data_IF_730296114756
#
_entry.id   IF_730296114756
#
_cell.length_a   1.000
_cell.length_b   1.000
_cell.length_c   1.000
_cell.angle_alpha   90.00
_cell.angle_beta   90.00
_cell.angle_gamma   90.00
#
_symmetry.space_group_name_H-M   'P 1'
#
loop_
_entity.id
_entity.type
_entity.pdbx_description
1 polymer ?
#
# COMPACT_ATOMS: atom_id res chain seq x y z
N UNK A 1 74.42 -65.51 40.42
CA UNK A 1 74.55 -63.57 41.02
C UNK A 1 73.48 -62.77 39.58
N UNK A 2 71.90 -63.05 39.84
CA UNK A 2 71.72 -61.55 40.56
C UNK A 2 72.10 -60.51 39.39
N UNK A 3 71.63 -59.78 38.59
CA UNK A 3 70.68 -58.94 38.46
C UNK A 3 69.81 -58.60 37.47
N UNK A 4 68.54 -58.23 37.48
CA UNK A 4 67.99 -57.68 36.50
C UNK A 4 68.34 -55.75 36.09
N UNK A 5 67.25 -55.28 35.28
CA UNK A 5 66.69 -53.88 35.25
C UNK A 5 66.48 -53.68 33.44
N UNK A 6 65.73 -53.46 33.06
CA UNK A 6 64.21 -52.42 32.60
C UNK A 6 64.35 -51.57 31.37
N UNK A 7 63.52 -52.14 30.60
CA UNK A 7 63.11 -51.35 29.81
C UNK A 7 62.67 -49.90 30.03
N UNK A 8 63.16 -49.23 28.93
CA UNK A 8 62.64 -48.04 28.80
C UNK A 8 61.85 -47.25 27.60
N UNK A 9 60.41 -47.68 27.41
CA UNK A 9 59.91 -46.64 26.21
C UNK A 9 59.57 -45.42 26.26
N UNK A 10 60.92 -44.85 25.24
CA UNK A 10 60.40 -43.48 25.37
C UNK A 10 58.88 -42.75 24.30
N UNK A 11 57.70 -42.96 24.43
CA UNK A 11 56.85 -42.68 24.26
C UNK A 11 56.64 -41.14 23.96
N UNK A 12 56.86 -40.34 23.34
CA UNK A 12 57.05 -38.70 23.43
C UNK A 12 55.72 -37.94 22.94
N UNK A 13 54.53 -38.18 23.78
CA UNK A 13 53.58 -37.64 23.92
C UNK A 13 53.77 -36.04 23.03
N UNK A 14 53.22 -36.28 21.59
CA UNK A 14 52.81 -34.60 21.64
C UNK A 14 51.45 -34.99 21.72
N UNK A 15 50.67 -34.38 23.19
CA UNK A 15 49.52 -33.90 23.14
C UNK A 15 49.09 -32.44 22.88
N UNK A 16 48.94 -32.09 21.59
CA UNK A 16 48.51 -30.83 21.04
C UNK A 16 47.41 -30.35 22.27
N UNK A 17 47.74 -29.48 22.76
CA UNK A 17 47.27 -28.23 23.49
C UNK A 17 46.11 -27.89 22.52
N UNK A 18 45.14 -28.33 22.67
CA UNK A 18 43.36 -27.92 22.11
C UNK A 18 42.96 -27.37 23.14
N UNK A 19 43.91 -26.32 24.05
CA UNK A 19 43.03 -25.74 24.52
C UNK A 19 41.97 -25.05 24.52
N UNK A 20 40.84 -26.11 25.25
CA UNK A 20 39.24 -25.60 25.03
C UNK A 20 39.53 -24.39 25.59
N UNK A 21 39.33 -22.83 24.47
CA UNK A 21 39.69 -22.03 24.60
C UNK A 21 38.04 -21.34 25.23
N UNK A 22 38.35 -20.35 26.42
CA UNK A 22 37.39 -20.12 27.17
C UNK A 22 36.05 -19.58 26.17
N UNK A 23 35.06 -19.02 25.91
CA UNK A 23 33.74 -18.44 25.63
C UNK A 23 34.07 -17.34 26.14
N UNK A 24 34.29 -16.15 26.18
CA UNK A 24 33.92 -14.77 26.85
C UNK A 24 34.14 -14.02 25.38
N UNK A 25 33.98 -12.64 25.55
CA UNK A 25 33.87 -11.39 24.67
C UNK A 25 35.36 -11.44 23.56
N UNK A 26 36.51 -11.24 24.39
CA UNK A 26 37.94 -11.19 23.52
C UNK A 26 37.71 -12.40 22.24
N UNK A 27 37.78 -13.29 23.18
CA UNK A 27 37.49 -14.73 21.97
C UNK A 27 36.59 -14.79 20.88
N UNK A 28 35.42 -14.21 21.42
CA UNK A 28 34.00 -13.86 20.31
C UNK A 28 34.64 -12.72 19.59
N UNK A 29 35.16 -11.79 19.54
CA UNK A 29 36.17 -11.25 18.30
C UNK A 29 36.96 -11.58 17.84
N UNK A 30 37.73 -12.46 18.42
CA UNK A 30 39.12 -12.82 17.73
C UNK A 30 38.58 -14.15 16.58
N UNK A 31 37.63 -14.66 16.99
CA UNK A 31 36.28 -15.54 15.77
C UNK A 31 36.20 -15.21 14.85
N UNK A 32 35.58 -13.67 15.16
CA UNK A 32 35.48 -13.28 13.39
C UNK A 32 36.14 -12.85 12.58
N UNK A 33 37.75 -12.96 12.64
CA UNK A 33 38.85 -12.80 11.68
C UNK A 33 39.78 -14.40 11.63
N UNK A 34 38.61 -15.35 12.23
CA UNK A 34 39.71 -16.45 12.37
C UNK A 34 39.08 -17.34 11.35
N UNK A 35 39.56 -18.32 10.63
CA UNK A 35 39.41 -19.48 9.82
C UNK A 35 38.05 -20.22 10.32
N UNK A 36 38.68 -20.87 11.05
CA UNK A 36 37.24 -21.95 11.99
C UNK A 36 36.30 -21.27 13.60
N UNK A 37 36.33 -19.56 12.88
CA UNK A 37 35.34 -18.72 13.61
C UNK A 37 34.18 -18.46 13.77
N UNK A 38 33.53 -19.03 12.15
CA UNK A 38 32.47 -19.24 12.26
C UNK A 38 31.48 -20.06 12.76
N UNK A 39 32.31 -21.81 12.94
CA UNK A 39 31.64 -22.55 13.35
C UNK A 39 31.66 -22.53 15.51
N UNK A 40 32.49 -21.11 15.29
CA UNK A 40 32.74 -21.09 17.25
C UNK A 40 31.72 -20.44 17.19
N UNK A 41 31.21 -19.25 16.60
CA UNK A 41 30.34 -18.29 16.78
C UNK A 41 28.81 -19.08 16.73
N UNK A 42 29.05 -19.92 15.80
CA UNK A 42 27.28 -20.76 16.28
C UNK A 42 26.68 -21.57 17.00
N UNK A 43 28.44 -21.93 17.21
CA UNK A 43 28.02 -23.39 18.36
C UNK A 43 27.83 -21.90 20.00
N UNK A 44 28.68 -21.03 19.98
CA UNK A 44 28.23 -20.16 20.93
C UNK A 44 26.50 -19.79 20.93
N UNK A 45 26.06 -19.35 19.67
CA UNK A 45 24.85 -18.97 19.60
C UNK A 45 23.89 -20.17 20.09
N UNK A 46 23.98 -21.06 19.94
CA UNK A 46 23.11 -22.23 20.07
C UNK A 46 23.34 -23.21 20.94
N UNK A 47 24.38 -22.18 21.81
CA UNK A 47 24.52 -23.49 23.28
C UNK A 47 23.22 -23.07 24.34
N UNK A 48 23.00 -23.20 24.92
CA UNK A 48 21.52 -22.46 25.92
C UNK A 48 22.22 -22.79 27.13
N UNK A 49 23.52 -23.32 27.05
CA UNK A 49 24.18 -22.80 28.66
C UNK A 49 24.80 -22.05 28.83
N UNK A 50 25.28 -21.19 27.93
CA UNK A 50 26.77 -20.18 27.55
C UNK A 50 25.16 -18.75 28.18
N UNK A 51 25.96 -17.78 28.83
CA UNK A 51 25.49 -16.72 29.28
C UNK A 51 24.53 -15.76 27.74
N UNK A 52 23.25 -15.44 27.97
CA UNK A 52 22.77 -15.15 27.06
C UNK A 52 23.52 -13.98 26.08
N UNK A 53 24.48 -12.71 26.72
CA UNK A 53 25.40 -11.69 26.49
C UNK A 53 26.40 -11.85 25.59
N UNK A 54 27.10 -13.15 26.07
CA UNK A 54 27.88 -13.79 24.98
C UNK A 54 27.39 -14.59 23.78
N UNK A 55 26.18 -14.85 23.63
CA UNK A 55 25.52 -15.03 22.61
C UNK A 55 25.11 -14.43 21.75
N UNK A 56 24.16 -13.52 22.42
CA UNK A 56 24.03 -12.14 21.50
C UNK A 56 25.15 -11.16 21.40
N UNK A 57 26.54 -11.29 21.89
CA UNK A 57 27.72 -10.79 20.76
C UNK A 57 28.17 -11.84 19.74
N UNK A 58 28.18 -13.02 19.85
CA UNK A 58 28.42 -13.95 18.61
C UNK A 58 27.06 -13.74 17.67
N UNK A 59 26.10 -13.75 18.03
CA UNK A 59 25.49 -13.45 16.72
C UNK A 59 25.13 -11.62 16.33
N UNK A 60 25.69 -10.79 16.79
CA UNK A 60 26.40 -9.57 16.24
C UNK A 60 27.91 -10.31 15.42
N UNK A 61 28.34 -10.51 15.41
CA UNK A 61 29.46 -10.92 14.65
C UNK A 61 29.16 -12.07 13.83
N UNK A 62 28.18 -12.86 13.89
CA UNK A 62 27.62 -13.57 12.71
C UNK A 62 27.14 -12.36 11.57
N UNK A 63 25.99 -11.68 12.31
CA UNK A 63 25.71 -10.36 11.52
C UNK A 63 26.50 -9.57 10.40
N UNK A 64 27.66 -8.99 11.29
CA UNK A 64 29.07 -8.47 10.37
C UNK A 64 29.42 -9.41 9.57
N UNK A 65 29.42 -11.05 9.39
CA UNK A 65 29.88 -11.47 8.87
C UNK A 65 28.74 -12.02 7.23
N UNK A 66 27.58 -11.43 7.22
CA UNK A 66 26.86 -12.21 6.37
C UNK A 66 26.21 -12.96 6.99
N UNK A 67 26.18 -13.82 7.94
CA UNK A 67 25.55 -14.62 8.36
C UNK A 67 24.34 -15.23 8.96
N UNK A 68 23.49 -14.44 8.31
CA UNK A 68 22.29 -13.90 8.88
C UNK A 68 20.73 -14.91 8.87
N UNK A 69 21.51 -15.81 7.91
CA UNK A 69 20.03 -17.23 7.86
C UNK A 69 20.63 -17.93 8.73
N UNK A 70 21.94 -17.95 9.46
CA UNK A 70 22.10 -18.94 10.43
C UNK A 70 21.95 -18.34 11.63
N UNK A 71 21.61 -17.11 11.84
CA UNK A 71 21.11 -16.20 13.13
C UNK A 71 19.67 -16.34 13.51
N UNK A 72 18.99 -16.52 12.21
CA UNK A 72 17.49 -16.44 12.14
C UNK A 72 17.08 -18.39 12.40
N UNK A 73 18.07 -19.03 11.83
CA UNK A 73 17.61 -20.40 12.14
C UNK A 73 17.97 -20.94 13.61
N UNK A 74 19.21 -20.38 13.99
CA UNK A 74 19.41 -20.53 15.41
C UNK A 74 18.55 -20.02 16.25
N UNK A 75 17.77 -18.55 16.34
CA UNK A 75 16.69 -18.61 17.00
C UNK A 75 15.28 -19.44 16.65
N UNK A 76 14.82 -19.43 15.76
CA UNK A 76 14.01 -20.46 15.47
C UNK A 76 13.61 -21.90 16.41
N UNK A 77 14.98 -22.39 16.39
CA UNK A 77 15.59 -23.60 17.10
C UNK A 77 15.78 -23.45 18.70
N UNK A 78 15.35 -22.04 18.87
CA UNK A 78 15.89 -22.02 20.30
C UNK A 78 14.90 -21.46 21.21
N UNK A 79 14.54 -22.32 22.62
CA UNK A 79 13.65 -22.25 23.85
C UNK A 79 12.71 -20.74 23.78
N UNK A 80 12.03 -20.60 23.80
CA UNK A 80 11.25 -19.29 23.51
C UNK A 80 11.97 -18.13 24.51
N UNK A 81 11.80 -18.44 26.22
CA UNK A 81 12.34 -17.98 27.33
C UNK A 81 14.37 -17.56 27.20
N UNK A 82 14.98 -18.54 26.32
CA UNK A 82 16.09 -18.26 26.60
C UNK A 82 16.42 -17.48 24.68
N UNK A 83 15.54 -17.36 23.39
CA UNK A 83 15.36 -16.50 22.94
C UNK A 83 15.25 -15.38 23.06
N UNK A 84 14.05 -14.56 23.92
CA UNK A 84 13.87 -13.46 24.76
C UNK A 84 14.95 -12.45 25.03
N UNK A 85 15.55 -13.40 25.85
CA UNK A 85 17.18 -13.39 26.84
C UNK A 85 18.34 -13.00 25.64
N UNK A 86 18.68 -13.78 24.66
CA UNK A 86 19.82 -13.49 23.96
C UNK A 86 19.01 -12.16 22.70
N UNK A 87 17.79 -12.28 22.49
CA UNK A 87 17.59 -10.65 21.57
C UNK A 87 17.81 -9.53 22.27
N UNK A 88 17.05 -9.74 23.90
CA UNK A 88 17.37 -8.19 24.65
C UNK A 88 18.67 -7.79 24.92
N UNK A 89 19.23 -8.83 24.73
CA UNK A 89 20.95 -8.36 24.67
C UNK A 89 21.55 -8.24 23.25
N UNK A 90 20.97 -8.53 22.54
CA UNK A 90 21.77 -7.98 20.63
C UNK A 90 20.63 -6.67 20.71
N UNK A 91 19.69 -6.67 20.64
CA UNK A 91 19.33 -5.32 20.10
C UNK A 91 20.21 -3.85 20.68
N UNK A 92 20.54 -3.31 21.87
CA UNK A 92 21.25 -2.54 21.76
C UNK A 92 22.91 -2.67 21.63
N UNK A 93 23.28 -3.59 21.28
CA UNK A 93 24.43 -4.25 20.23
C UNK A 93 24.57 -3.98 18.97
N UNK A 94 23.03 -4.18 18.19
CA UNK A 94 23.09 -4.18 16.89
C UNK A 94 22.50 -2.53 16.87
N UNK A 95 21.80 -2.17 17.45
CA UNK A 95 22.02 -0.61 17.15
C UNK A 95 23.22 0.11 17.87
N UNK A 96 23.98 -0.26 18.41
CA UNK A 96 25.42 0.28 18.64
C UNK A 96 26.38 0.41 16.61
N UNK A 97 25.83 -0.71 16.19
CA UNK A 97 26.74 -1.01 15.36
C UNK A 97 26.10 0.33 14.09
N UNK A 98 24.75 -0.01 14.45
CA UNK A 98 23.86 0.86 12.95
C UNK A 98 23.74 2.44 13.29
N UNK A 99 23.90 3.10 14.80
CA UNK A 99 24.47 4.49 15.01
C UNK A 99 25.15 5.12 14.43
N UNK A 100 24.29 6.08 13.77
CA UNK A 100 25.34 7.26 12.81
C UNK A 100 24.97 8.59 14.13
N UNK A 101 26.30 9.37 13.94
CA UNK A 101 26.43 10.52 14.49
C UNK A 101 26.27 11.66 13.94
N UNK A 102 26.00 11.65 12.79
CA UNK A 102 26.06 12.98 12.03
C UNK A 102 24.68 13.58 11.05
N UNK A 103 23.92 13.85 11.00
CA UNK A 103 22.54 14.13 10.43
C UNK A 103 22.31 14.01 9.23
N UNK A 104 23.33 14.38 8.28
CA UNK A 104 23.62 14.48 6.49
C UNK A 104 24.63 13.01 6.53
N UNK A 105 25.36 12.40 7.37
CA UNK A 105 26.20 11.73 6.73
C UNK A 105 25.96 10.42 6.41
N UNK A 106 26.26 10.12 5.00
CA UNK A 106 25.82 8.71 4.33
C UNK A 106 26.39 7.12 5.44
N UNK A 107 25.23 6.54 5.41
CA UNK A 107 25.76 5.03 6.40
C UNK A 107 26.96 4.59 5.73
N UNK A 108 27.88 4.00 6.67
CA UNK A 108 28.89 2.66 6.45
C UNK A 108 28.21 1.99 6.19
N UNK A 109 28.62 0.63 5.03
CA UNK A 109 28.11 -0.76 5.50
C UNK A 109 27.76 -1.56 6.55
N UNK A 110 29.07 -1.32 7.37
CA UNK A 110 28.51 -1.88 8.52
C UNK A 110 27.48 -0.98 9.72
N UNK A 111 27.16 0.11 9.59
CA UNK A 111 25.69 0.57 9.65
C UNK A 111 24.35 0.14 9.39
N UNK A 112 24.66 -0.47 7.90
CA UNK A 112 23.19 -0.61 7.05
C UNK A 112 23.44 -2.19 7.79
N UNK A 113 24.19 -2.80 8.21
CA UNK A 113 24.36 -4.19 8.47
C UNK A 113 23.43 -4.00 9.75
N UNK A 114 24.05 -3.25 10.63
CA UNK A 114 23.17 -3.01 12.00
C UNK A 114 21.75 -2.88 11.76
N UNK A 115 21.54 -1.52 10.90
CA UNK A 115 19.55 -1.31 10.50
C UNK A 115 18.95 -2.91 10.08
N UNK A 116 19.95 -3.71 9.34
CA UNK A 116 19.03 -4.99 8.97
C UNK A 116 18.81 -6.12 9.45
N UNK A 117 20.16 -6.02 10.48
CA UNK A 117 20.11 -6.90 11.59
C UNK A 117 18.48 -7.00 12.59
N UNK A 118 18.48 -5.30 13.23
CA UNK A 118 17.71 -4.88 13.94
C UNK A 118 16.14 -5.42 13.42
N UNK A 119 16.05 -5.27 12.31
CA UNK A 119 15.06 -5.63 11.23
C UNK A 119 14.35 -7.14 11.67
N UNK A 120 15.97 -8.06 11.22
CA UNK A 120 15.54 -9.43 10.92
C UNK A 120 15.15 -10.13 12.35
N UNK A 121 15.91 -9.69 13.70
CA UNK A 121 15.84 -10.25 15.32
C UNK A 121 14.32 -9.58 15.91
N UNK A 122 12.94 -8.52 15.37
CA UNK A 122 12.59 -8.06 15.27
C UNK A 122 11.34 -8.87 15.92
N UNK A 123 11.20 -9.72 14.86
CA UNK A 123 10.12 -11.11 14.83
C UNK A 123 10.61 -11.98 16.25
N UNK A 124 11.68 -12.17 16.58
CA UNK A 124 12.32 -12.81 17.54
C UNK A 124 11.72 -12.30 19.01
N UNK A 125 11.89 -11.17 19.16
CA UNK A 125 11.57 -9.87 20.11
C UNK A 125 9.89 -10.29 21.36
N UNK A 126 9.73 -9.87 22.30
CA UNK A 126 9.37 -9.72 22.90
C UNK A 126 8.75 -8.05 23.09
N UNK A 127 7.62 -8.18 23.09
CA UNK A 127 7.02 -6.71 23.24
C UNK A 127 7.94 -5.35 23.88
N UNK A 128 8.22 -5.74 24.58
CA UNK A 128 9.67 -4.54 25.51
C UNK A 128 10.59 -4.27 24.18
N UNK A 129 11.38 -5.65 24.03
CA UNK A 129 12.49 -5.54 22.90
C UNK A 129 11.99 -5.08 22.15
N UNK A 130 10.84 -5.63 21.10
CA UNK A 130 10.16 -4.77 19.90
C UNK A 130 9.90 -3.42 19.85
N UNK A 131 9.70 -2.89 21.31
CA UNK A 131 9.57 -1.69 21.03
C UNK A 131 10.56 -0.76 21.07
N UNK A 132 11.75 -1.04 21.59
CA UNK A 132 13.30 -0.76 21.76
C UNK A 132 13.84 -0.57 20.27
N UNK A 133 13.72 -1.82 19.73
CA UNK A 133 13.96 -1.88 18.31
C UNK A 133 13.81 -0.79 17.47
N UNK A 134 11.95 -1.45 17.13
CA UNK A 134 11.61 0.03 16.76
C UNK A 134 11.35 1.53 16.60
N UNK A 135 11.98 1.58 17.82
CA UNK A 135 12.40 3.21 18.66
C UNK A 135 13.71 3.14 17.68
N UNK A 136 14.60 2.00 17.65
CA UNK A 136 16.08 2.31 17.02
C UNK A 136 15.61 2.23 15.64
N UNK A 137 14.92 1.96 14.84
CA UNK A 137 14.64 1.75 13.85
C UNK A 137 14.02 2.99 13.21
N UNK A 138 13.39 3.28 13.81
CA UNK A 138 12.91 4.88 14.06
C UNK A 138 13.72 6.33 14.15
N UNK A 139 14.71 6.06 14.69
CA UNK A 139 15.61 7.30 15.41
C UNK A 139 16.54 7.01 14.36
N UNK A 140 17.23 5.96 13.42
CA UNK A 140 18.10 5.41 12.67
C UNK A 140 17.29 6.14 11.25
N UNK A 141 15.65 6.10 10.87
CA UNK A 141 15.12 6.30 9.77
C UNK A 141 14.97 8.21 9.62
N UNK A 142 14.70 8.73 11.00
CA UNK A 142 14.26 9.98 11.00
C UNK A 142 15.52 10.81 11.75
N UNK A 143 16.42 10.30 11.95
CA UNK A 143 17.65 11.17 12.97
C UNK A 143 18.88 11.76 11.79
N UNK A 144 18.33 11.98 10.68
CA UNK A 144 19.01 12.70 9.79
C UNK A 144 18.00 12.57 8.13
N UNK A 145 19.04 12.56 7.44
CA UNK A 145 18.34 12.57 6.09
C UNK A 145 17.81 11.51 5.47
N UNK A 146 16.77 11.51 5.66
CA UNK A 146 15.82 10.23 5.04
C UNK A 146 15.90 9.95 3.88
N UNK A 147 16.10 10.39 3.23
CA UNK A 147 16.25 10.25 1.53
C UNK A 147 17.06 9.11 1.28
N UNK A 148 18.44 9.72 2.12
CA UNK A 148 19.60 8.45 1.67
C UNK A 148 19.52 7.64 2.47
N UNK A 149 18.96 7.57 3.62
CA UNK A 149 18.80 5.69 4.40
C UNK A 149 17.61 5.57 4.78
N UNK A 150 16.80 5.41 3.74
CA UNK A 150 15.40 4.93 3.23
C UNK A 150 16.28 3.97 2.33
N UNK A 151 16.68 4.32 1.12
CA UNK A 151 17.14 3.55 0.23
C UNK A 151 18.63 2.89 1.14
N UNK A 152 19.00 2.85 2.12
CA UNK A 152 20.24 2.37 2.23
C UNK A 152 20.38 0.56 2.83
N UNK A 153 21.04 0.08 2.68
CA UNK A 153 20.70 -1.38 3.19
C UNK A 153 19.73 -2.21 2.31
N UNK A 154 19.45 -3.41 3.05
CA UNK A 154 18.60 -4.73 1.91
C UNK A 154 17.09 -4.48 2.33
N UNK A 155 16.82 -3.28 3.62
CA UNK A 155 15.51 -3.53 4.03
C UNK A 155 15.12 -2.14 3.44
N UNK A 156 14.10 -1.77 2.78
CA UNK A 156 13.76 -0.31 2.39
C UNK A 156 12.85 0.38 3.46
N UNK A 157 13.56 1.43 3.61
CA UNK A 157 13.05 2.38 4.64
C UNK A 157 11.59 2.36 4.66
N UNK A 158 10.50 2.10 3.46
CA UNK A 158 9.25 2.38 3.68
C UNK A 158 8.36 1.01 4.06
N UNK A 159 9.45 -0.08 4.10
CA UNK A 159 9.03 -1.52 4.53
C UNK A 159 8.73 -1.53 5.96
N UNK A 160 9.99 -0.94 6.72
CA UNK A 160 10.17 -0.60 7.81
C UNK A 160 9.07 0.33 7.84
N UNK A 161 8.96 1.49 7.64
CA UNK A 161 7.69 2.54 8.09
C UNK A 161 6.62 1.74 8.08
N UNK A 162 6.20 0.84 7.24
CA UNK A 162 4.50 -0.06 7.01
C UNK A 162 4.62 -0.90 8.38
N UNK A 163 6.09 -1.42 9.02
CA UNK A 163 6.24 -2.57 10.17
C UNK A 163 6.03 -1.84 11.33
N UNK A 164 6.51 -0.48 11.23
CA UNK A 164 6.34 0.93 13.00
C UNK A 164 5.19 1.19 12.61
N UNK A 165 4.22 1.43 11.71
CA UNK A 165 3.25 2.14 11.98
C UNK A 165 3.22 3.78 11.74
N UNK A 166 1.61 4.25 12.81
CA UNK A 166 1.53 5.85 12.40
C UNK A 166 2.72 6.45 13.26
N UNK A 167 2.75 5.82 14.29
CA UNK A 167 3.95 6.10 14.92
C UNK A 167 5.08 7.16 14.99
N UNK A 168 5.66 5.65 13.68
CA UNK A 168 6.62 6.45 12.76
C UNK A 168 6.34 7.37 11.93
N UNK A 169 5.36 7.52 10.95
CA UNK A 169 5.12 8.59 10.60
C UNK A 169 4.80 9.60 11.05
N UNK A 170 4.58 10.01 11.96
CA UNK A 170 4.39 11.48 13.34
C UNK A 170 5.96 12.31 13.25
N UNK A 171 7.06 11.27 13.04
CA UNK A 171 8.26 11.53 12.99
C UNK A 171 8.55 12.46 11.53
N UNK A 172 7.96 11.02 10.93
CA UNK A 172 8.44 11.85 9.13
C UNK A 172 7.71 13.24 9.07
N UNK A 173 6.58 13.58 9.18
CA UNK A 173 5.67 15.03 9.12
C UNK A 173 6.45 16.16 9.64
N UNK A 174 6.96 15.76 10.77
CA UNK A 174 8.26 16.84 11.57
C UNK A 174 9.26 17.44 10.36
N UNK A 175 10.12 16.01 9.75
CA UNK A 175 10.97 15.99 8.36
C UNK A 175 10.50 16.64 7.18
N UNK A 176 9.22 15.93 6.42
CA UNK A 176 8.23 17.07 5.80
C UNK A 176 7.75 18.45 5.95
N UNK A 177 7.80 19.15 7.12
CA UNK A 177 7.64 20.31 7.03
C UNK A 177 8.72 20.71 6.74
N UNK A 178 9.80 20.75 7.73
CA UNK A 178 11.20 20.90 8.12
C UNK A 178 11.20 21.63 6.30
N UNK A 179 11.24 20.54 5.33
CA UNK A 179 11.61 20.58 3.67
C UNK A 179 10.69 21.79 3.21
N UNK A 180 9.74 21.40 4.08
CA UNK A 180 8.52 22.74 2.87
C UNK A 180 8.54 24.10 3.69
N UNK A 181 9.06 23.99 4.61
CA UNK A 181 9.12 25.51 5.36
C UNK A 181 10.74 26.37 5.28
N UNK A 182 11.59 25.49 4.69
CA UNK A 182 13.11 25.87 4.00
C UNK A 182 12.66 26.74 3.40
N UNK A 183 13.56 27.78 3.44
CA UNK A 183 13.89 29.10 2.16
C UNK A 183 13.91 28.60 1.45
N UNK A 184 13.87 29.44 0.04
CA UNK A 184 14.23 29.17 -1.11
C UNK A 184 15.57 29.75 -0.97
N UNK A 185 16.52 28.70 -1.86
CA UNK A 185 18.14 29.00 -2.20
C UNK A 185 18.18 29.22 -3.21
N UNK A 186 18.75 30.72 -4.27
CA UNK A 186 18.66 31.25 -5.15
C UNK A 186 17.75 30.40 -5.80
N UNK A 187 16.10 31.01 -5.58
CA UNK A 187 15.19 30.73 -5.84
C UNK A 187 15.00 29.57 -6.50
N UNK A 188 14.89 28.49 -5.61
CA UNK A 188 14.70 27.09 -5.60
C UNK A 188 14.51 26.40 -4.07
N UNK A 189 13.35 26.04 -4.30
CA UNK A 189 12.64 25.52 -3.29
C UNK A 189 13.16 23.83 -3.19
N UNK A 190 13.35 23.36 -1.75
CA UNK A 190 13.91 22.01 -0.98
C UNK A 190 13.09 20.86 -1.72
N UNK A 191 13.38 19.99 -2.60
CA UNK A 191 12.88 18.84 -3.62
C UNK A 191 12.22 18.22 -1.80
N UNK A 192 10.85 17.91 -2.21
CA UNK A 192 10.19 16.66 -1.62
C UNK A 192 11.04 15.31 -2.23
N UNK A 193 11.55 14.20 -1.76
CA UNK A 193 12.10 13.07 -2.12
C UNK A 193 10.99 12.25 -2.20
N UNK A 194 11.33 11.00 -3.29
CA UNK A 194 10.30 10.31 -3.30
C UNK A 194 10.45 8.98 -2.23
N UNK A 195 11.33 8.84 -1.55
CA UNK A 195 11.82 7.81 -0.56
C UNK A 195 10.73 8.86 0.98
N UNK A 196 11.04 10.04 1.01
CA UNK A 196 9.98 10.67 1.98
C UNK A 196 8.58 10.68 1.93
N UNK A 197 8.00 10.95 0.82
CA UNK A 197 6.65 10.62 0.63
C UNK A 197 5.95 9.09 0.00
N UNK A 198 6.85 8.22 0.26
CA UNK A 198 6.45 6.76 0.14
C UNK A 198 6.47 6.31 1.78
N UNK A 199 7.79 6.73 2.34
CA UNK A 199 7.44 6.89 3.89
C UNK A 199 6.65 6.92 4.86
N UNK A 200 5.82 7.97 4.43
CA UNK A 200 4.99 9.30 5.20
C UNK A 200 3.51 8.07 4.68
N UNK A 201 3.55 8.08 3.22
CA UNK A 201 2.43 6.87 2.96
C UNK A 201 2.33 5.86 3.76
N UNK A 202 3.72 4.76 3.12
CA UNK A 202 3.83 3.33 4.08
C UNK A 202 3.38 3.50 5.30
N UNK A 203 3.37 4.82 5.76
CA UNK A 203 3.82 4.13 7.95
C UNK A 203 2.39 4.23 8.27
N UNK A 204 0.99 4.79 7.22
CA UNK A 204 -0.82 4.07 7.27
C UNK A 204 -0.68 5.25 8.28
N UNK A 205 -0.33 6.04 8.92
CA UNK A 205 -0.44 7.39 9.71
C UNK A 205 -1.91 8.14 8.94
N UNK A 206 -3.12 8.38 9.49
CA UNK A 206 -4.03 9.59 8.92
C UNK A 206 -3.20 10.58 8.38
N UNK A 207 -2.80 10.86 9.27
CA UNK A 207 -2.12 12.85 9.11
C UNK A 207 -0.87 12.48 8.44
N UNK A 208 0.06 11.20 8.38
CA UNK A 208 1.35 11.64 7.33
C UNK A 208 0.17 11.29 5.85
N UNK A 209 -0.53 10.03 5.32
CA UNK A 209 -1.14 10.17 4.31
C UNK A 209 -2.31 11.76 3.75
N UNK A 210 -2.50 11.92 4.78
CA UNK A 210 -3.24 13.76 4.76
C UNK A 210 -1.82 14.17 4.26
N UNK A 211 -0.39 14.91 4.78
CA UNK A 211 0.03 15.38 4.58
C UNK A 211 0.63 15.31 2.91
N UNK A 212 0.88 13.75 2.51
CA UNK A 212 1.37 13.53 1.51
C UNK A 212 0.61 13.94 0.30
N UNK A 213 -0.98 13.76 0.25
CA UNK A 213 -1.91 14.13 -0.43
C UNK A 213 -2.48 15.74 -0.60
N UNK A 214 -2.04 16.86 0.45
CA UNK A 214 -1.89 18.32 0.67
C UNK A 214 -0.38 18.60 0.00
N UNK A 215 1.25 17.77 0.19
CA UNK A 215 1.39 18.40 -0.37
C UNK A 215 1.17 18.23 -2.28
N UNK A 216 0.60 16.62 -3.04
CA UNK A 216 0.18 16.64 -4.28
C UNK A 216 -0.45 17.91 -4.83
N UNK A 217 -1.12 18.99 -3.88
CA UNK A 217 -1.43 20.07 -4.65
C UNK A 217 -0.84 21.74 -4.20
N UNK A 218 0.22 21.32 -3.29
CA UNK A 218 0.81 22.36 -3.36
C UNK A 218 1.76 22.64 -4.50
N UNK A 219 1.75 24.42 -4.41
CA UNK A 219 2.32 25.03 -5.36
C UNK A 219 3.80 24.91 -5.19
N UNK A 220 4.48 24.38 -5.75
CA UNK A 220 6.53 24.39 -5.50
C UNK A 220 6.30 24.43 -7.27
N UNK A 221 7.90 24.79 -7.13
CA UNK A 221 8.82 24.47 -8.59
C UNK A 221 9.01 23.20 -8.96
N UNK A 222 8.32 22.32 -8.81
CA UNK A 222 8.87 20.98 -9.28
C UNK A 222 6.99 20.22 -9.64
N UNK A 223 7.07 20.19 -11.19
CA UNK A 223 6.24 19.93 -11.81
C UNK A 223 5.73 18.34 -11.83
N UNK A 224 6.84 17.45 -11.16
CA UNK A 224 6.04 16.09 -11.11
C UNK A 224 5.69 15.85 -9.46
N UNK A 225 5.49 16.61 -8.78
CA UNK A 225 5.46 16.59 -7.25
C UNK A 225 3.73 16.18 -7.01
N UNK A 226 2.87 16.83 -7.79
CA UNK A 226 1.44 15.77 -7.78
C UNK A 226 1.71 14.38 -8.25
N UNK A 227 2.24 13.84 -9.13
CA UNK A 227 2.62 12.44 -9.61
C UNK A 227 3.07 11.62 -8.66
N UNK A 228 4.30 12.28 -8.15
CA UNK A 228 5.19 11.47 -7.41
C UNK A 228 4.38 11.06 -5.94
N UNK A 229 3.57 12.21 -5.03
CA UNK A 229 2.73 12.15 -3.95
C UNK A 229 1.89 10.96 -4.38
N UNK A 230 0.86 11.06 -5.31
CA UNK A 230 0.03 10.58 -5.53
C UNK A 230 0.46 8.75 -6.21
N UNK A 231 1.36 8.83 -6.11
CA UNK A 231 2.16 7.35 -6.77
C UNK A 231 2.36 6.59 -5.54
N UNK A 232 2.91 7.52 -4.73
CA UNK A 232 3.47 7.11 -3.19
C UNK A 232 2.55 6.85 -2.43
N UNK A 233 1.10 7.75 -2.05
CA UNK A 233 0.06 6.76 -1.68
C UNK A 233 -0.81 5.80 -2.70
N UNK A 234 -0.57 5.86 -3.86
CA UNK A 234 -1.48 4.23 -4.56
C UNK A 234 -0.20 3.50 -4.24
N UNK A 235 1.33 3.39 -3.82
CA UNK A 235 2.00 2.31 -3.63
C UNK A 235 1.91 1.74 -2.24
N UNK A 236 1.50 2.50 -1.06
CA UNK A 236 1.16 2.11 0.23
C UNK A 236 -0.24 2.08 -0.09
N UNK A 237 -1.66 2.00 -0.78
CA UNK A 237 -2.76 1.49 -0.36
C UNK A 237 -3.13 0.60 -1.20
N UNK A 238 -2.94 0.44 -2.80
CA UNK A 238 -3.40 -0.49 -3.72
C UNK A 238 -2.67 -1.19 -4.17
N UNK A 239 -1.10 -1.09 -4.94
CA UNK A 239 -0.08 -2.09 -5.34
C UNK A 239 1.08 -1.46 -4.68
N UNK A 240 2.12 -1.83 -3.13
CA UNK A 240 3.08 -1.69 -3.03
C UNK A 240 4.44 -2.57 -3.70
N UNK A 241 3.92 -3.26 -4.75
CA UNK A 241 4.84 -4.06 -5.58
C UNK A 241 5.65 -5.02 -4.65
N UNK A 242 4.88 -5.33 -4.14
CA UNK A 242 5.39 -6.94 -2.84
C UNK A 242 6.99 -6.06 -2.14
N UNK A 243 6.46 -5.16 -1.86
CA UNK A 243 7.75 -4.45 -1.31
C UNK A 243 7.30 -4.27 0.44
N UNK A 244 5.71 -4.36 0.30
CA UNK A 244 5.44 -4.34 1.93
C UNK A 244 3.69 -4.64 1.89
N UNK A 245 3.11 -5.24 2.73
CA UNK A 245 1.61 -5.31 2.63
C UNK A 245 0.96 -3.89 2.47
N UNK A 246 0.13 -4.03 2.15
CA UNK A 246 -0.66 -2.79 1.86
C UNK A 246 -1.44 -2.03 3.40
N UNK A 247 -1.76 -0.47 3.11
CA UNK A 247 -2.31 -0.08 4.19
C UNK A 247 -3.25 -0.33 4.70
N UNK A 248 -3.98 -0.11 5.55
CA UNK A 248 -5.43 0.09 6.39
C UNK A 248 -5.76 1.12 5.61
N UNK A 249 -7.23 0.82 4.65
CA UNK A 249 -7.77 1.84 3.67
C UNK A 249 -8.57 3.00 4.47
N UNK A 250 -8.95 2.53 5.84
CA UNK A 250 -8.97 3.98 6.86
C UNK A 250 -7.93 4.87 7.10
N UNK A 251 -6.84 4.86 6.86
CA UNK A 251 -6.14 5.93 7.14
C UNK A 251 -6.38 7.00 5.71
N UNK A 252 -7.07 6.82 4.73
CA UNK A 252 -7.92 7.55 3.70
C UNK A 252 -8.81 8.42 4.23
N UNK A 253 -9.17 7.90 4.69
CA UNK A 253 -11.00 8.46 5.00
C UNK A 253 -10.58 9.96 5.23
N UNK A 254 -9.79 10.65 6.14
CA UNK A 254 -9.80 12.15 6.21
C UNK A 254 -9.21 13.31 4.80
N UNK A 255 -8.53 12.12 3.39
CA UNK A 255 -8.18 12.62 2.76
C UNK A 255 -9.28 12.48 1.34
N UNK A 256 -10.57 11.75 1.69
CA UNK A 256 -11.19 11.86 0.41
C UNK A 256 -11.85 12.79 -0.22
N UNK A 257 -12.05 14.14 0.42
CA UNK A 257 -12.65 15.30 -0.19
C UNK A 257 -11.20 15.67 -1.82
N UNK A 258 -10.21 15.54 -0.91
CA UNK A 258 -8.89 16.62 -1.92
C UNK A 258 -8.44 15.18 -2.77
N UNK A 259 -8.74 13.86 -2.11
CA UNK A 259 -8.76 13.33 -3.49
C UNK A 259 -9.93 13.38 -4.72
N UNK A 260 -11.10 13.62 -4.24
CA UNK A 260 -11.82 13.88 -5.20
C UNK A 260 -11.76 15.26 -6.14
N UNK A 261 -11.06 16.17 -5.36
CA UNK A 261 -10.47 17.44 -5.96
C UNK A 261 -9.57 17.02 -6.66
N UNK A 262 -8.54 16.26 -6.48
CA UNK A 262 -7.40 15.53 -8.02
C UNK A 262 -8.02 14.93 -8.28
N UNK A 263 -9.21 14.43 -8.29
CA UNK A 263 -9.74 12.84 -9.48
C UNK A 263 -10.57 13.90 -10.65
N UNK A 264 -10.95 14.76 -10.12
CA UNK A 264 -11.81 16.03 -10.52
C UNK A 264 -11.65 16.95 -11.35
N UNK A 265 -10.10 17.31 -11.40
CA UNK A 265 -9.18 18.78 -11.60
C UNK A 265 -8.83 18.11 -13.22
N UNK A 266 -9.60 18.83 -14.21
CA UNK A 266 -9.14 18.50 -15.72
C UNK A 266 -7.64 19.30 -15.87
N UNK A 267 -7.30 19.31 -15.13
CA UNK A 267 -5.61 20.20 -15.40
C UNK A 267 -4.72 19.07 -15.16
N UNK A 268 -5.07 17.70 -14.49
CA UNK A 268 -4.19 16.38 -14.47
C UNK A 268 -4.25 15.69 -14.98
N UNK A 269 -2.89 14.75 -15.10
CA UNK A 269 -2.40 13.89 -15.94
C UNK A 269 -3.85 12.55 -15.67
N UNK A 270 -3.77 12.01 -16.92
CA UNK A 270 -5.43 11.06 -16.51
C UNK A 270 -4.90 10.18 -15.57
N UNK A 271 -3.71 9.75 -15.40
CA UNK A 271 -2.87 8.80 -14.73
C UNK A 271 -2.96 9.02 -13.42
N UNK A 272 -2.66 10.77 -12.89
CA UNK A 272 -3.27 10.89 -11.56
C UNK A 272 -4.55 10.76 -10.56
N UNK A 273 -5.50 11.31 -11.93
CA UNK A 273 -6.88 11.15 -11.67
C UNK A 273 -7.35 9.68 -11.83
N UNK A 274 -7.16 8.73 -12.39
CA UNK A 274 -7.04 7.26 -12.20
C UNK A 274 -6.73 6.98 -10.85
N UNK A 275 -5.47 6.99 -10.19
CA UNK A 275 -4.83 6.80 -9.23
C UNK A 275 -5.87 7.58 -7.62
N UNK A 276 -6.06 8.20 -8.30
CA UNK A 276 -7.14 8.95 -7.08
C UNK A 276 -8.89 8.37 -6.77
N UNK A 277 -9.46 7.84 -8.15
CA UNK A 277 -10.58 7.45 -8.15
C UNK A 277 -10.29 6.00 -7.49
N UNK A 278 -9.01 5.09 -7.58
CA UNK A 278 -8.68 3.98 -7.05
C UNK A 278 -8.40 4.11 -5.89
N UNK A 279 -7.70 4.82 -4.97
CA UNK A 279 -7.40 4.88 -3.61
C UNK A 279 -8.94 5.41 -3.12
N UNK A 280 -10.18 6.68 -3.66
CA UNK A 280 -11.17 6.62 -3.18
C UNK A 280 -11.93 5.30 -2.83
N UNK A 281 -11.65 4.57 -3.78
CA UNK A 281 -12.77 3.44 -4.25
C UNK A 281 -11.70 2.25 -2.76
N UNK A 282 -10.84 2.10 -2.41
CA UNK A 282 -9.78 1.30 -1.72
C UNK A 282 -10.57 1.37 -0.25
N UNK A 283 -11.25 3.02 0.64
CA UNK A 283 -12.03 3.21 1.35
C UNK A 283 -13.31 2.57 1.77
N UNK A 284 -13.97 2.14 0.29
CA UNK A 284 -15.30 1.24 0.58
C UNK A 284 -16.05 2.41 0.94
N UNK A 285 -17.66 1.61 0.93
CA UNK A 285 -18.70 1.97 1.66
C UNK A 285 -18.19 2.84 3.22
N UNK A 286 -19.28 3.89 3.82
CA UNK A 286 -19.88 4.87 3.00
C UNK A 286 -19.26 5.77 2.57
N UNK A 287 -17.48 5.74 2.81
CA UNK A 287 -17.39 6.82 2.15
C UNK A 287 -16.38 7.31 0.53
N UNK A 288 -16.54 5.87 0.06
CA UNK A 288 -16.00 6.37 -1.25
C UNK A 288 -17.04 6.85 -2.53
N UNK A 289 -18.86 6.82 -1.63
CA UNK A 289 -19.72 7.42 -2.73
C UNK A 289 -19.83 9.05 -3.05
N UNK A 290 -19.94 9.56 -2.05
CA UNK A 290 -19.99 11.23 -2.15
C UNK A 290 -18.79 11.80 -3.39
N UNK A 291 -17.11 11.53 -2.83
CA UNK A 291 -16.43 11.84 -4.36
C UNK A 291 -16.90 11.39 -5.63
N UNK A 292 -17.10 10.18 -6.00
CA UNK A 292 -17.32 9.34 -6.89
C UNK A 292 -18.71 10.30 -7.73
N UNK A 293 -19.55 10.25 -6.94
CA UNK A 293 -20.80 10.73 -7.35
C UNK A 293 -20.79 12.56 -7.60
N UNK A 294 -19.55 12.93 -7.19
CA UNK A 294 -19.37 14.58 -7.18
C UNK A 294 -18.98 14.40 -8.98
N UNK A 295 -17.98 13.14 -8.92
CA UNK A 295 -17.64 13.09 -10.58
C UNK A 295 -19.01 12.94 -11.78
N UNK A 296 -20.06 12.69 -11.22
CA UNK A 296 -20.79 12.08 -12.25
C UNK A 296 -21.79 13.66 -12.89
N UNK A 297 -21.80 14.41 -11.70
CA UNK A 297 -22.73 15.67 -11.68
C UNK A 297 -21.20 17.32 -11.99
N UNK A 298 -20.52 16.98 -12.23
CA UNK A 298 -19.59 17.56 -12.77
C UNK A 298 -19.14 18.18 -14.11
N UNK A 299 -19.35 19.14 -14.86
CA UNK A 299 -18.86 19.15 -16.13
C UNK A 299 -17.04 19.72 -16.53
N UNK A 300 -16.93 18.69 -17.34
CA UNK A 300 -15.73 18.62 -17.50
C UNK A 300 -14.95 18.24 -18.97
N UNK A 301 -14.08 18.98 -19.04
CA UNK A 301 -13.58 18.52 -20.56
C UNK A 301 -13.65 17.69 -21.41
N UNK A 302 -13.21 16.40 -21.09
CA UNK A 302 -13.58 15.14 -21.18
C UNK A 302 -15.03 14.73 -21.11
N UNK A 303 -16.07 14.10 -21.60
CA UNK A 303 -17.58 13.87 -21.59
C UNK A 303 -17.47 12.48 -20.63
N UNK A 304 -16.49 11.65 -21.30
CA UNK A 304 -16.08 10.36 -20.67
C UNK A 304 -16.09 10.67 -19.18
N UNK A 305 -15.72 11.30 -18.61
CA UNK A 305 -15.04 11.74 -17.40
C UNK A 305 -16.93 11.50 -15.89
N UNK A 306 -17.84 11.41 -16.46
CA UNK A 306 -18.68 11.43 -16.00
C UNK A 306 -18.96 9.41 -15.72
N UNK A 307 -18.29 9.36 -16.47
CA UNK A 307 -18.50 7.06 -17.11
C UNK A 307 -17.37 6.53 -16.24
N UNK A 308 -16.80 7.35 -16.03
CA UNK A 308 -15.49 6.94 -15.21
C UNK A 308 -15.99 7.37 -13.37
N UNK A 309 -16.85 8.46 -13.29
CA UNK A 309 -17.28 8.83 -11.70
C UNK A 309 -18.47 7.60 -11.74
N UNK A 310 -19.50 7.36 -12.71
CA UNK A 310 -20.55 6.23 -12.91
C UNK A 310 -20.03 5.06 -12.58
N UNK A 311 -19.07 4.82 -12.98
CA UNK A 311 -18.65 3.26 -12.89
C UNK A 311 -18.15 2.97 -11.72
N UNK A 312 -17.15 3.87 -11.46
CA UNK A 312 -16.26 3.64 -9.50
C UNK A 312 -18.09 3.60 -8.66
N UNK A 313 -18.40 4.93 -8.51
CA UNK A 313 -19.55 4.87 -7.71
C UNK A 313 -20.77 3.40 -7.63
N UNK A 314 -20.84 3.25 -8.88
CA UNK A 314 -21.53 1.69 -8.71
C UNK A 314 -21.22 0.58 -8.82
N UNK A 315 -19.53 0.19 -8.67
CA UNK A 315 -18.66 -0.66 -7.94
C UNK A 315 -18.26 -0.61 -6.68
N UNK A 316 -18.61 0.82 -6.16
CA UNK A 316 -18.33 0.98 -4.50
C UNK A 316 -19.51 0.76 -3.76
N UNK A 317 -20.31 1.78 -4.26
CA UNK A 317 -21.70 1.54 -3.03
C UNK A 317 -23.20 0.34 -3.91
N UNK A 318 -22.57 -0.34 -5.25
CA UNK A 318 -23.57 -1.34 -5.35
C UNK A 318 -25.49 -0.53 -5.64
N UNK A 319 -26.05 -1.53 -5.32
CA UNK A 319 -27.91 -1.00 -5.36
C UNK A 319 -27.57 0.24 -5.04
N UNK A 320 -27.48 1.28 -3.45
CA UNK A 320 -27.47 2.36 -3.49
C UNK A 320 -26.93 3.69 -4.37
N UNK A 321 -25.82 2.89 -5.04
CA UNK A 321 -25.30 3.67 -5.85
C UNK A 321 -25.98 3.63 -7.47
N UNK A 322 -26.51 2.83 -7.67
CA UNK A 322 -27.49 2.85 -8.80
C UNK A 322 -28.36 3.73 -8.99
N UNK A 323 -28.84 3.92 -7.82
CA UNK A 323 -30.62 4.79 -7.54
C UNK A 323 -29.52 6.31 -7.86
N UNK A 324 -28.40 6.52 -6.65
CA UNK A 324 -28.18 7.98 -6.73
C UNK A 324 -27.29 8.41 -7.72
N UNK A 325 -26.80 7.84 -8.45
CA UNK A 325 -25.68 7.98 -9.77
C UNK A 325 -26.68 8.14 -11.09
N UNK A 326 -27.71 7.47 -11.42
CA UNK A 326 -29.10 7.06 -11.89
C UNK A 326 -29.67 8.74 -12.06
N UNK A 327 -29.68 9.12 -10.60
CA UNK A 327 -30.40 10.62 -10.42
C UNK A 327 -30.04 11.53 -10.48
N UNK A 328 -28.29 11.30 -10.89
CA UNK A 328 -27.30 12.59 -11.35
C UNK A 328 -27.48 13.22 -12.52
N UNK A 329 -27.87 11.80 -13.25
CA UNK A 329 -27.78 12.76 -14.71
C UNK A 329 -28.89 13.34 -15.68
N UNK A 330 -28.02 14.25 -15.57
CA UNK A 330 -28.92 15.62 -16.68
C UNK A 330 -30.50 15.08 -17.62
N UNK A 331 -31.24 15.27 -17.05
CA UNK A 331 -32.81 14.84 -18.51
C UNK A 331 -32.32 15.81 -19.60
N UNK A 332 -31.35 16.77 -19.26
CA UNK A 332 -31.03 17.42 -20.93
C UNK A 332 -29.62 17.10 -21.46
N UNK A 333 -29.07 15.78 -20.94
CA UNK A 333 -27.49 15.52 -21.14
C UNK A 333 -28.34 14.48 -22.97
N UNK A 334 -27.14 13.71 -23.38
CA UNK A 334 -26.90 13.05 -24.76
C UNK A 334 -26.22 11.91 -24.17
N UNK A 335 -26.77 10.58 -23.95
CA UNK A 335 -26.65 9.68 -23.96
C UNK A 335 -26.22 8.20 -24.79
N UNK A 336 -25.03 7.66 -25.14
CA UNK A 336 -25.05 6.43 -25.79
C UNK A 336 -25.13 5.22 -25.16
N UNK A 337 -25.96 4.59 -25.80
CA UNK A 337 -26.30 3.47 -25.41
C UNK A 337 -25.24 2.46 -24.87
N UNK A 338 -24.34 2.37 -25.97
CA UNK A 338 -23.02 1.62 -25.47
C UNK A 338 -22.34 1.81 -24.47
N UNK A 339 -22.07 3.29 -24.28
CA UNK A 339 -21.42 3.82 -23.61
C UNK A 339 -22.10 3.91 -21.67
N UNK A 340 -23.69 4.45 -21.99
CA UNK A 340 -24.20 3.74 -20.66
C UNK A 340 -24.44 2.44 -20.09
N UNK A 341 -24.74 1.49 -20.87
CA UNK A 341 -24.26 0.11 -20.72
C UNK A 341 -23.30 -0.32 -20.20
N UNK A 342 -21.88 0.01 -20.98
CA UNK A 342 -21.01 -0.22 -20.44
C UNK A 342 -20.22 0.17 -19.14
N UNK A 343 -20.96 1.28 -18.94
CA UNK A 343 -20.37 2.41 -17.55
C UNK A 343 -21.09 1.70 -16.48
N UNK A 344 -22.33 1.62 -16.79
CA UNK A 344 -23.57 1.83 -15.70
C UNK A 344 -24.09 -0.02 -15.49
N UNK A 345 -23.99 -0.39 -16.34
CA UNK A 345 -24.98 -1.52 -16.44
C UNK A 345 -24.11 -2.88 -16.44
N UNK A 346 -23.40 -3.01 -17.71
CA UNK A 346 -22.60 -4.38 -17.50
C UNK A 346 -21.75 -4.68 -15.84
N UNK A 347 -21.30 -3.41 -15.21
CA UNK A 347 -20.82 -3.74 -14.14
C UNK A 347 -21.79 -4.66 -12.58
N UNK A 348 -22.92 -4.28 -12.81
CA UNK A 348 -24.03 -5.02 -12.09
C UNK A 348 -24.17 -6.63 -12.04
N UNK A 349 -23.71 -6.97 -13.28
CA UNK A 349 -23.62 -8.58 -13.33
C UNK A 349 -22.37 -8.88 -12.24
N UNK A 350 -21.54 -8.08 -12.01
CA UNK A 350 -20.23 -8.62 -11.46
C UNK A 350 -20.35 -8.56 -10.13
N UNK A 351 -21.26 -8.06 -8.89
CA UNK A 351 -21.97 -7.46 -8.43
C UNK A 351 -22.60 -8.45 -7.11
N UNK A 352 -22.21 -8.88 -6.54
CA UNK A 352 -22.70 -10.20 -5.38
C UNK A 352 -24.10 -9.84 -4.51
N UNK A 353 -24.71 -8.44 -4.88
CA UNK A 353 -25.93 -8.09 -4.20
C UNK A 353 -27.29 -8.09 -5.74
N UNK A 354 -27.72 -9.00 -6.23
CA UNK A 354 -28.36 -9.39 -7.42
C UNK A 354 -30.08 -9.06 -7.14
N UNK A 355 -30.69 -9.20 -5.97
CA UNK A 355 -31.91 -8.66 -5.41
C UNK A 355 -31.63 -6.94 -5.21
N UNK A 356 -30.85 -6.88 -4.13
CA UNK A 356 -30.66 -5.33 -3.78
C UNK A 356 -30.80 -4.60 -5.31
N UNK A 357 -29.85 -4.59 -6.49
CA UNK A 357 -30.01 -4.57 -7.90
C UNK A 357 -31.24 -4.69 -8.65
N UNK A 358 -32.30 -5.63 -8.65
CA UNK A 358 -33.05 -5.25 -9.20
C UNK A 358 -34.39 -4.37 -7.96
N UNK A 359 -33.99 -4.53 -6.65
CA UNK A 359 -35.29 -3.40 -5.91
C UNK A 359 -34.69 -2.12 -6.65
N UNK A 360 -33.21 -1.77 -6.42
CA UNK A 360 -32.88 -0.43 -6.86
C UNK A 360 -33.41 -0.17 -8.62
N UNK A 361 -33.44 -1.07 -9.32
CA UNK A 361 -33.87 -0.85 -10.87
C UNK A 361 -34.75 -0.85 -11.07
N UNK A 362 -35.77 -1.33 -10.12
CA UNK A 362 -37.51 -1.53 -10.02
C UNK A 362 -37.97 -0.02 -9.87
N UNK A 363 -37.00 0.47 -8.71
CA UNK A 363 -37.07 2.09 -8.12
C UNK A 363 -37.41 3.26 -9.08
N UNK A 364 -35.59 2.86 -10.24
CA UNK A 364 -35.62 3.34 -11.30
C UNK A 364 -36.52 3.70 -12.18
N UNK A 365 -37.64 2.67 -12.69
CA UNK A 365 -38.68 2.24 -13.48
C UNK A 365 -39.71 3.25 -13.43
N UNK A 366 -39.87 4.07 -12.29
CA UNK A 366 -40.69 5.18 -11.37
C UNK A 366 -40.30 6.53 -11.59
N UNK A 367 -38.85 6.84 -11.71
CA UNK A 367 -37.93 7.86 -11.35
C UNK A 367 -38.94 9.05 -12.71
N UNK A 368 -38.73 10.23 -12.05
CA UNK A 368 -39.25 11.31 -13.10
C UNK A 368 -38.24 11.82 -13.56
N UNK A 369 -36.82 11.41 -13.60
CA UNK A 369 -35.64 11.44 -15.09
C UNK A 369 -35.81 10.56 -16.20
N UNK A 370 -36.29 10.59 -17.29
CA UNK A 370 -36.19 9.74 -18.02
C UNK A 370 -34.96 8.83 -18.43
N UNK A 371 -33.47 9.16 -18.10
CA UNK A 371 -32.65 8.72 -18.02
C UNK A 371 -32.39 7.91 -17.06
N UNK A 372 -32.64 8.14 -15.81
CA UNK A 372 -33.12 7.15 -14.52
C UNK A 372 -34.35 5.99 -15.33
N UNK A 373 -35.45 6.22 -15.73
CA UNK A 373 -36.04 5.07 -16.14
C UNK A 373 -35.57 4.61 -16.96
N UNK A 374 -34.74 4.39 -17.62
CA UNK A 374 -33.80 4.34 -19.21
C UNK A 374 -32.53 3.28 -18.81
N UNK A 375 -32.02 3.54 -17.59
CA UNK A 375 -31.41 3.07 -16.72
C UNK A 375 -31.46 1.45 -15.78
N UNK A 376 -32.79 2.16 -15.23
CA UNK A 376 -33.62 0.77 -14.33
C UNK A 376 -34.10 0.20 -16.01
N UNK A 377 -35.07 0.07 -16.65
CA UNK A 377 -34.90 -0.87 -17.75
C UNK A 377 -33.96 -1.63 -18.48
N UNK A 378 -32.47 -1.52 -18.73
CA UNK A 378 -31.44 -1.95 -18.90
C UNK A 378 -31.00 -2.62 -18.04
N UNK A 379 -30.55 -2.11 -16.63
CA UNK A 379 -30.86 -2.95 -15.47
C UNK A 379 -31.18 -4.26 -15.48
N UNK A 380 -33.19 -4.13 -15.42
CA UNK A 380 -33.59 -5.39 -15.04
C UNK A 380 -33.74 -6.11 -15.94
N UNK A 381 -33.53 -5.80 -17.31
CA UNK A 381 -32.93 -6.80 -18.62
C UNK A 381 -31.38 -7.41 -18.57
N UNK A 382 -30.55 -6.76 -18.15
CA UNK A 382 -29.11 -7.66 -17.63
C UNK A 382 -28.79 -7.77 -16.87
N UNK A 383 -30.08 -7.70 -15.71
CA UNK A 383 -30.14 -8.45 -14.42
C UNK A 383 -30.69 -10.40 -14.53
N UNK A 384 -31.92 -10.19 -15.82
CA UNK A 384 -32.53 -11.37 -15.96
C UNK A 384 -33.93 -11.04 -14.87
N UNK A 385 -34.42 -10.15 -14.50
CA UNK A 385 -35.57 -9.90 -13.79
C UNK A 385 -37.22 -10.24 -14.41
N UNK A 386 -37.01 -11.27 -14.95
CA UNK A 386 -38.29 -11.92 -15.69
C UNK A 386 -39.42 -11.70 -14.96
N UNK A 387 -39.70 -11.56 -13.96
CA UNK A 387 -40.38 -10.72 -12.35
C UNK A 387 -41.32 -9.49 -13.37
N UNK A 388 -39.80 -8.75 -13.32
CA UNK A 388 -40.67 -7.43 -14.57
C UNK A 388 -41.20 -7.03 -15.45
N UNK A 389 -41.38 -8.34 -16.00
CA UNK A 389 -41.52 -7.95 -17.61
C UNK A 389 -42.77 -7.58 -17.57
N UNK A 390 -43.99 -7.57 -16.96
CA UNK A 390 -44.94 -6.73 -16.54
C UNK A 390 -44.94 -5.45 -16.85
N UNK A 391 -43.95 -4.77 -15.46
CA UNK A 391 -43.60 -3.64 -14.99
C UNK A 391 -43.13 -2.88 -16.52
N UNK A 392 -41.80 -3.81 -17.10
CA UNK A 392 -41.09 -3.15 -18.26
C UNK A 392 -41.78 -2.64 -19.37
N UNK A 393 -43.44 -3.47 -19.50
CA UNK A 393 -44.41 -3.74 -20.96
C UNK A 393 -45.20 -2.62 -20.26
N UNK A 394 -45.27 -1.69 -18.87
CA UNK A 394 -45.86 -1.14 -18.50
C UNK A 394 -45.57 0.74 -18.99
N UNK A 395 -44.40 0.66 -19.32
CA UNK A 395 -43.91 1.59 -20.21
C UNK A 395 -43.42 1.97 -21.24
N UNK A 396 -44.40 1.09 -22.09
CA UNK A 396 -44.44 0.91 -23.69
C UNK A 396 -45.36 2.20 -24.23
N UNK A 397 -45.70 3.04 -23.45
CA UNK A 397 -46.07 4.00 -23.72
C UNK A 397 -45.70 5.31 -23.38
N UNK A 398 -44.56 5.20 -22.80
CA UNK A 398 -43.27 6.38 -22.46
C UNK A 398 -42.73 7.10 -23.80
N UNK A 399 -43.14 8.29 -23.97
CA UNK A 399 -42.72 9.48 -25.38
C UNK A 399 -41.51 9.73 -24.90
N UNK A 400 -40.79 9.51 -24.16
CA UNK A 400 -39.31 10.08 -23.61
C UNK A 400 -38.72 9.47 -24.83
N UNK A 401 -37.52 10.42 -25.72
CA UNK A 401 -36.49 10.37 -26.31
C UNK A 401 -35.78 10.31 -25.84
N UNK A 402 -34.91 9.11 -26.18
CA UNK A 402 -33.19 8.66 -25.19
C UNK A 402 -32.35 9.53 -26.40
N UNK A 403 -32.40 10.79 -25.95
CA UNK A 403 -31.11 11.58 -26.70
C UNK A 403 -30.05 10.82 -26.61
N UNK A 404 -29.57 11.00 -28.29
CA UNK A 404 -27.79 10.46 -28.31
C UNK A 404 -27.74 8.67 -27.81
N UNK A 405 -28.59 8.01 -28.02
CA UNK A 405 -28.98 6.79 -28.31
C UNK A 405 -27.65 5.77 -28.87
N UNK A 406 -27.47 6.50 -29.58
CA UNK A 406 -26.76 5.98 -31.22
C UNK A 406 -25.10 6.61 -31.28
N UNK A 407 -25.03 7.48 -30.73
CA UNK A 407 -23.83 8.52 -30.64
C UNK A 407 -24.29 9.75 -31.67
N UNK A 408 -22.93 10.19 -31.72
CA UNK A 408 -23.11 11.40 -32.36
C UNK A 408 -22.98 10.90 -34.03
N UNK A 409 -24.06 11.23 -35.17
CA UNK A 409 -24.41 10.58 -36.39
C UNK A 409 -24.24 12.20 -37.07
N UNK A 410 -23.74 13.40 -37.12
CA UNK A 410 -23.43 14.37 -37.40
C UNK A 410 -22.71 14.44 -38.61
N UNK A 411 -21.69 13.48 -38.40
CA UNK A 411 -20.68 13.37 -39.64
C UNK A 411 -21.78 12.13 -41.07
N UNK A 412 -22.63 10.99 -40.43
CA UNK A 412 -23.51 10.65 -41.38
C UNK A 412 -24.36 11.01 -42.30
N UNK A 413 -24.39 10.58 -43.76
CA UNK A 413 -25.41 11.31 -44.42
C UNK A 413 -26.62 10.94 -44.25
N UNK A 414 -27.60 12.14 -44.18
CA UNK A 414 -29.17 11.84 -43.32
C UNK A 414 -30.15 10.61 -43.88
N UNK A 415 -30.00 9.88 -45.07
CA UNK A 415 -30.15 8.85 -45.46
C UNK A 415 -29.63 7.39 -44.43
N UNK A 416 -28.09 7.46 -43.64
CA UNK A 416 -27.67 6.80 -42.78
C UNK A 416 -28.28 6.67 -41.10
N UNK A 417 -28.84 8.25 -40.91
CA UNK A 417 -28.95 8.43 -39.66
C UNK A 417 -30.14 7.95 -39.20
N UNK A 418 -29.78 7.18 -38.06
CA UNK A 418 -31.04 6.69 -37.12
C UNK A 418 -31.94 7.27 -36.67
N UNK A 419 -33.29 6.58 -36.55
CA UNK A 419 -34.28 7.83 -35.50
C UNK A 419 -34.03 7.29 -33.57
N UNK A 420 -33.83 8.24 -33.57
CA UNK A 420 -33.84 8.24 -31.89
C UNK A 420 -35.10 7.47 -31.71
N UNK A 421 -34.67 6.24 -30.24
CA UNK A 421 -35.74 5.55 -30.12
C UNK A 421 -36.60 6.38 -28.67
N UNK A 422 -37.67 6.15 -28.32
CA UNK A 422 -38.45 6.24 -27.56
C UNK A 422 -38.51 5.35 -26.03
N UNK A 423 -38.13 5.88 -24.84
CA UNK A 423 -38.08 4.80 -23.68
C UNK A 423 -39.42 3.76 -24.06
N UNK A 424 -40.32 3.81 -24.27
CA UNK A 424 -41.09 2.61 -24.72
C UNK A 424 -41.03 1.78 -26.02
N UNK A 425 -40.42 2.11 -26.96
CA UNK A 425 -39.94 1.46 -28.21
C UNK A 425 -38.68 0.46 -27.01
N UNK A 426 -37.72 1.17 -26.55
CA UNK A 426 -36.98 -0.11 -26.20
C UNK A 426 -37.24 -0.44 -24.69
N UNK A 427 -38.56 0.05 -24.14
CA UNK A 427 -39.23 -1.25 -22.89
C UNK A 427 -39.44 -2.13 -23.53
N UNK A 428 -40.46 -2.24 -25.04
CA UNK A 428 -40.86 -3.10 -25.68
C UNK A 428 -39.74 -3.82 -26.06
N UNK A 429 -38.68 -3.55 -26.41
CA UNK A 429 -37.85 -4.42 -26.93
C UNK A 429 -37.62 -5.29 -25.87
N UNK A 430 -36.26 -4.55 -24.84
CA UNK A 430 -36.00 -5.80 -23.68
C UNK A 430 -37.17 -6.28 -22.65
N UNK A 431 -38.17 -6.13 -23.19
CA UNK A 431 -39.57 -6.78 -22.65
C UNK A 431 -39.68 -8.17 -23.20
N UNK A 432 -39.55 -8.09 -24.37
CA UNK A 432 -39.38 -9.22 -25.60
C UNK A 432 -38.19 -10.32 -24.79
N UNK A 433 -37.09 -9.80 -24.16
CA UNK A 433 -36.20 -10.51 -24.14
C UNK A 433 -36.10 -11.13 -22.82
N UNK A 434 -37.34 -10.95 -21.92
CA UNK A 434 -37.13 -11.42 -20.47
C UNK A 434 -38.44 -12.60 -20.55
N UNK A 435 -39.00 -12.49 -21.39
CA UNK A 435 -40.08 -13.88 -22.15
C UNK A 435 -39.28 -14.75 -22.29
#
# INVERSE_FOLDING_TARGET
MRRAIVVALIALGLSAAAGCEKTNHANIDKWMTSKKGPGKLRATLRNGSIDPDLSAHAAQNLFRRSEEEEVKRAFEGMAPERRREVVAKLAPRLWTLARIEGEMTKPSPTQEIGKDALWEVRPFADDATRAAIDGYLTDWLTGGYYEGRASSGRIAGAAIMRALGPKAGERLIAEANRIIAAPDKDGKRLRLGDQLLLGLAASGSPDAVKLVIEIATMKRDDDTLTRRAIDAVYNAFIDPRGLFPVADPAGLAPSLERLGAIARDDGQESRVANDAVELIRAVGMPGCLPPLLEMVSQPHRDPAFRWVGANNAIRCGGAKALVEVAGRLSTGGSYEQSILSGAIVAPLSTLGDREGLLAAARELTGHPSWVARWIGLEALASLGGKAEAARIAGLAKDKAKLVGYWGDQSGLPKAQQKAVPTLGQRATELGATLK
#
